data_IF_044073307283
#
_entry.id   IF_044073307283
#
_cell.length_a   1.000
_cell.length_b   1.000
_cell.length_c   1.000
_cell.angle_alpha   90.00
_cell.angle_beta   90.00
_cell.angle_gamma   90.00
#
_symmetry.space_group_name_H-M   'P 1'
#
loop_
_entity.id
_entity.type
_entity.pdbx_description
1 polymer ?
#
# COMPACT_ATOMS: atom_id res chain seq x y z
N UNK A 1 -14.68 0.12 -10.09
CA UNK A 1 -13.84 -0.96 -9.73
C UNK A 1 -13.31 -1.84 -8.57
N UNK A 2 -12.90 -2.74 -8.56
CA UNK A 2 -11.91 -3.46 -7.67
C UNK A 2 -10.88 -3.46 -7.82
N UNK A 3 -9.21 -2.89 -7.67
CA UNK A 3 -8.47 -2.85 -8.15
C UNK A 3 -7.64 -3.54 -7.00
N UNK A 4 -6.73 -4.38 -6.91
CA UNK A 4 -5.05 -4.67 -6.48
C UNK A 4 -4.19 -3.99 -7.20
N UNK A 5 -3.14 -3.66 -6.13
CA UNK A 5 -2.08 -3.08 -7.19
C UNK A 5 -0.91 -3.15 -6.03
N UNK A 6 -0.14 -4.04 -6.67
CA UNK A 6 1.67 -3.93 -6.03
C UNK A 6 2.85 -3.53 -6.53
N UNK A 7 3.46 -3.62 -5.85
CA UNK A 7 5.42 -3.43 -6.65
C UNK A 7 5.63 -4.58 -6.09
N UNK A 8 7.03 -4.76 -7.00
CA UNK A 8 8.07 -5.50 -6.53
C UNK A 8 9.87 -4.73 -7.23
N UNK A 9 10.55 -5.89 -6.88
CA UNK A 9 11.55 -5.17 -7.51
C UNK A 9 12.46 -7.02 -8.00
N UNK A 10 13.72 -6.56 -8.58
CA UNK A 10 14.61 -7.51 -9.54
C UNK A 10 15.05 -8.82 -8.20
N UNK A 11 14.94 -8.66 -6.68
CA UNK A 11 15.07 -9.84 -6.13
C UNK A 11 14.28 -10.15 -5.50
N UNK A 12 12.87 -10.12 -5.44
CA UNK A 12 11.61 -10.24 -5.41
C UNK A 12 10.64 -10.82 -6.67
N UNK A 13 11.13 -10.56 -7.89
CA UNK A 13 10.14 -10.39 -8.91
C UNK A 13 9.40 -12.11 -8.92
N UNK A 14 10.68 -12.82 -8.60
CA UNK A 14 9.90 -14.47 -8.50
C UNK A 14 8.95 -14.89 -7.38
N UNK A 15 8.63 -14.26 -6.14
CA UNK A 15 7.75 -14.59 -5.77
C UNK A 15 6.52 -14.10 -6.11
N UNK A 16 6.30 -12.80 -6.87
CA UNK A 16 5.38 -12.15 -7.34
C UNK A 16 3.85 -13.06 -8.00
N UNK A 17 4.32 -14.18 -8.78
CA UNK A 17 3.26 -14.95 -9.66
C UNK A 17 2.52 -15.73 -8.40
N UNK A 18 3.02 -16.00 -7.43
CA UNK A 18 2.22 -16.95 -6.17
C UNK A 18 1.33 -16.18 -5.70
N UNK A 19 1.94 -14.51 -5.22
CA UNK A 19 1.12 -13.39 -5.20
C UNK A 19 0.29 -13.21 -5.57
N UNK A 20 -0.14 -12.93 -7.24
CA UNK A 20 -0.88 -12.83 -7.84
C UNK A 20 -1.80 -13.74 -7.87
N UNK A 21 -1.43 -15.05 -8.09
CA UNK A 21 -2.34 -16.30 -8.16
C UNK A 21 -3.01 -16.47 -6.95
N UNK A 22 -2.87 -16.30 -5.48
CA UNK A 22 -3.15 -16.14 -4.41
C UNK A 22 -4.36 -14.89 -4.22
N UNK A 23 -4.51 -13.47 -5.32
CA UNK A 23 -5.31 -12.79 -5.42
C UNK A 23 -6.26 -12.82 -6.26
N UNK A 24 -5.82 -13.86 -7.43
CA UNK A 24 -6.63 -13.93 -8.60
C UNK A 24 -7.51 -15.02 -7.96
N UNK A 25 -7.48 -16.04 -6.78
CA UNK A 25 -8.17 -16.98 -6.04
C UNK A 25 -8.88 -16.65 -5.10
N UNK A 26 -9.20 -15.31 -4.27
CA UNK A 26 -9.66 -14.43 -3.36
C UNK A 26 -11.51 -15.31 -3.97
N UNK A 27 -12.35 -15.23 -3.09
CA UNK A 27 -13.75 -15.56 -3.01
C UNK A 27 -14.29 -14.89 -3.76
N UNK A 28 -13.78 -13.20 -3.51
CA UNK A 28 -13.93 -11.87 -3.98
C UNK A 28 -13.06 -11.59 -5.39
N UNK A 29 -13.23 -11.54 -6.45
CA UNK A 29 -12.21 -11.39 -7.56
C UNK A 29 -12.21 -9.60 -7.76
N UNK A 30 -10.55 -9.65 -7.94
CA UNK A 30 -10.56 -7.86 -8.54
C UNK A 30 -10.78 -7.88 -9.80
N UNK A 31 -11.28 -6.68 -10.31
CA UNK A 31 -11.67 -6.19 -11.66
C UNK A 31 -10.10 -5.84 -12.57
N UNK A 32 -8.81 -6.02 -11.51
CA UNK A 32 -7.89 -5.19 -11.93
C UNK A 32 -6.55 -5.43 -11.12
N UNK A 33 -5.43 -6.10 -11.54
CA UNK A 33 -4.47 -6.39 -10.65
C UNK A 33 -3.49 -6.06 -11.48
N UNK A 34 -3.02 -4.32 -10.95
CA UNK A 34 -1.50 -3.56 -11.38
C UNK A 34 0.19 -4.23 -10.87
N UNK A 35 0.84 -5.08 -11.47
CA UNK A 35 2.20 -4.84 -10.78
C UNK A 35 2.85 -3.82 -11.33
N UNK A 36 3.43 -2.54 -10.58
CA UNK A 36 3.93 -1.92 -11.05
C UNK A 36 5.34 -1.58 -11.44
N UNK A 37 6.12 -1.67 -12.31
CA UNK A 37 7.42 -2.47 -12.08
C UNK A 37 8.31 -0.96 -12.67
N UNK A 38 9.60 -0.48 -12.06
CA UNK A 38 10.57 0.26 -12.59
C UNK A 38 11.16 0.05 -14.35
N UNK A 39 11.34 0.47 -14.78
CA UNK A 39 12.27 0.74 -16.26
C UNK A 39 13.66 0.55 -16.07
N UNK A 40 13.40 1.96 -14.88
CA UNK A 40 15.19 1.82 -14.81
C UNK A 40 15.92 0.87 -13.87
N UNK A 41 14.69 -0.50 -12.93
CA UNK A 41 15.27 -1.48 -12.15
C UNK A 41 15.41 -2.26 -12.82
N UNK A 42 14.71 -2.27 -13.86
CA UNK A 42 14.54 -4.07 -14.87
C UNK A 42 15.02 -3.37 -16.24
N UNK A 43 15.90 -2.70 -16.11
CA UNK A 43 16.92 -2.19 -17.66
C UNK A 43 17.62 -3.57 -17.82
N UNK A 44 17.79 -4.09 -18.58
CA UNK A 44 18.87 -5.29 -19.51
C UNK A 44 18.37 -6.74 -18.45
N UNK A 45 17.29 -6.28 -17.45
CA UNK A 45 16.40 -7.59 -16.89
C UNK A 45 15.47 -7.94 -17.52
N UNK A 46 15.23 -9.78 -18.00
CA UNK A 46 13.87 -10.44 -18.26
C UNK A 46 13.64 -10.83 -17.41
N UNK A 47 11.47 -10.85 -17.14
CA UNK A 47 10.88 -10.96 -16.25
C UNK A 47 10.87 -12.34 -16.22
N UNK A 48 10.87 -13.49 -15.20
CA UNK A 48 10.12 -14.76 -15.40
C UNK A 48 9.30 -15.26 -16.43
N UNK A 49 9.97 -16.04 -17.39
CA UNK A 49 8.98 -16.34 -18.26
C UNK A 49 7.17 -16.70 -17.64
N UNK A 50 7.28 -17.60 -16.95
CA UNK A 50 5.92 -18.21 -16.03
C UNK A 50 5.43 -17.02 -15.46
N UNK A 51 6.18 -15.73 -15.02
CA UNK A 51 4.84 -14.72 -14.59
C UNK A 51 4.72 -13.97 -15.82
N UNK A 52 5.23 -13.56 -16.79
CA UNK A 52 4.92 -12.92 -18.02
C UNK A 52 3.88 -13.75 -18.46
N UNK A 53 4.02 -15.00 -19.21
CA UNK A 53 2.64 -16.16 -19.68
C UNK A 53 1.51 -15.52 -18.76
N UNK A 54 1.63 -15.94 -17.28
CA UNK A 54 0.71 -15.65 -16.04
C UNK A 54 -0.26 -14.44 -16.42
N UNK A 55 0.46 -13.31 -16.74
CA UNK A 55 -0.03 -12.28 -16.73
C UNK A 55 -0.59 -11.86 -18.75
N UNK A 56 -0.10 -12.54 -19.13
CA UNK A 56 -0.67 -13.04 -20.56
C UNK A 56 -1.63 -13.53 -20.67
N UNK A 57 -2.39 -14.69 -19.82
CA UNK A 57 -3.15 -15.21 -19.52
C UNK A 57 -4.61 -14.67 -19.08
N UNK A 58 -4.95 -13.62 -18.76
CA UNK A 58 -5.83 -12.82 -18.03
C UNK A 58 -5.77 -11.50 -18.62
N UNK A 59 -6.78 -10.83 -19.37
CA UNK A 59 -6.86 -9.73 -18.75
C UNK A 59 -7.22 -8.41 -18.25
N UNK A 60 -7.19 -8.88 -16.49
CA UNK A 60 -7.29 -8.23 -15.71
C UNK A 60 -6.09 -8.30 -15.00
N UNK A 61 -4.95 -9.05 -15.60
CA UNK A 61 -3.72 -8.76 -14.70
C UNK A 61 -2.71 -7.49 -15.78
N UNK A 62 -2.03 -6.56 -14.68
CA UNK A 62 -1.57 -5.48 -15.77
C UNK A 62 0.15 -5.46 -15.45
N UNK A 63 0.83 -5.97 -16.23
CA UNK A 63 2.24 -5.00 -16.08
C UNK A 63 2.68 -3.40 -16.57
N UNK A 64 2.84 -3.18 -15.39
CA UNK A 64 2.32 -1.42 -16.09
C UNK A 64 4.02 -1.16 -15.66
N UNK A 65 4.64 -0.53 -16.60
CA UNK A 65 5.97 0.07 -16.77
C UNK A 65 6.09 1.39 -16.51
N UNK A 66 6.77 1.75 -15.29
CA UNK A 66 6.86 3.11 -14.42
C UNK A 66 7.90 3.53 -15.26
N UNK A 67 8.31 4.74 -16.04
CA UNK A 67 9.39 5.48 -16.44
C UNK A 67 9.77 6.43 -15.16
N UNK A 68 10.57 7.35 -15.53
CA UNK A 68 11.96 7.77 -14.39
C UNK A 68 12.27 7.14 -13.45
N UNK A 69 12.64 7.81 -12.54
CA UNK A 69 13.57 7.26 -11.11
C UNK A 69 12.77 6.23 -10.80
N UNK A 70 13.53 5.09 -9.94
CA UNK A 70 12.69 4.34 -9.59
C UNK A 70 12.57 4.66 -7.98
N UNK A 71 10.59 4.63 -7.54
CA UNK A 71 10.37 5.48 -6.53
C UNK A 71 10.09 4.42 -5.55
N UNK A 72 10.55 2.72 -5.47
CA UNK A 72 10.34 1.99 -4.78
C UNK A 72 9.22 1.86 -4.13
N UNK A 73 8.63 1.37 -2.84
CA UNK A 73 7.31 1.07 -2.93
C UNK A 73 6.25 1.98 -3.33
N UNK A 74 6.81 3.74 -3.12
CA UNK A 74 5.70 4.32 -4.10
C UNK A 74 5.45 4.43 -5.21
N UNK A 75 5.64 2.94 -6.10
CA UNK A 75 4.97 2.71 -7.07
C UNK A 75 3.81 1.60 -6.98
N UNK A 76 3.66 1.66 -5.70
CA UNK A 76 2.73 0.50 -5.60
C UNK A 76 1.12 0.72 -6.00
N UNK A 77 0.83 2.48 -5.40
CA UNK A 77 -0.17 3.01 -5.64
C UNK A 77 -0.18 4.34 -6.83
N UNK A 78 0.73 5.45 -6.56
CA UNK A 78 0.61 6.70 -7.37
C UNK A 78 0.58 6.28 -8.82
N UNK A 79 1.32 5.11 -9.25
CA UNK A 79 1.02 5.27 -10.92
C UNK A 79 -0.13 5.03 -11.85
N UNK A 80 -0.75 3.93 -10.79
CA UNK A 80 -2.55 4.18 -11.32
C UNK A 80 -3.58 5.02 -11.15
N UNK A 81 -3.39 5.67 -9.92
CA UNK A 81 -4.15 7.04 -9.37
C UNK A 81 -5.12 7.73 -10.69
N UNK A 82 -4.05 7.63 -11.93
CA UNK A 82 -5.02 8.58 -12.94
C UNK A 82 -5.66 8.17 -13.88
N UNK A 83 -5.80 6.53 -13.47
CA UNK A 83 -6.38 5.98 -14.69
C UNK A 83 -7.66 5.38 -13.44
N UNK A 84 -8.04 5.98 -12.41
CA UNK A 84 -8.94 5.39 -11.55
C UNK A 84 -9.94 6.17 -11.25
N UNK A 85 -11.72 5.92 -11.98
CA UNK A 85 -12.26 6.88 -10.94
C UNK A 85 -12.49 6.82 -9.27
N UNK A 86 -13.21 8.02 -8.89
CA UNK A 86 -13.15 8.42 -7.60
C UNK A 86 -13.21 7.33 -6.82
N UNK A 87 -14.43 6.56 -7.12
CA UNK A 87 -14.97 5.55 -6.34
C UNK A 87 -14.71 3.89 -6.43
N UNK A 88 -13.77 3.72 -7.29
CA UNK A 88 -12.77 2.47 -7.32
C UNK A 88 -12.35 2.03 -5.95
N UNK A 89 -12.07 0.79 -5.48
CA UNK A 89 -11.85 0.38 -4.12
C UNK A 89 -10.05 0.44 -5.01
N UNK A 90 -9.41 0.48 -3.86
CA UNK A 90 -7.67 0.24 -4.24
C UNK A 90 -7.72 -0.61 -3.09
N UNK A 91 -6.88 -1.91 -3.19
CA UNK A 91 -6.50 -2.75 -2.37
C UNK A 91 -4.65 -2.84 -2.08
N UNK A 92 -3.94 -1.94 -1.45
CA UNK A 92 -2.56 -2.16 -1.77
C UNK A 92 -2.32 -3.62 -1.72
N UNK A 93 -0.98 -3.87 -2.00
CA UNK A 93 -0.30 -5.28 -1.83
C UNK A 93 1.38 -5.75 -1.60
N UNK A 94 1.73 -6.53 -0.92
CA UNK A 94 3.20 -6.63 -1.02
C UNK A 94 3.62 -7.95 -1.89
N UNK A 95 4.89 -7.98 -1.85
CA UNK A 95 5.31 -8.99 -2.90
C UNK A 95 5.84 -9.92 -2.75
N UNK A 96 5.53 -10.06 -1.09
CA UNK A 96 5.82 -11.40 0.05
C UNK A 96 4.70 -11.44 0.75
N UNK A 97 3.78 -11.13 0.62
CA UNK A 97 2.18 -11.92 1.50
C UNK A 97 1.17 -12.52 0.61
N UNK A 98 1.26 -13.84 0.55
CA UNK A 98 -0.01 -14.30 0.20
C UNK A 98 -1.40 -13.78 0.99
N UNK A 99 -2.49 -13.58 -0.18
CA UNK A 99 -3.66 -13.01 -0.10
C UNK A 99 -4.53 -14.76 0.88
N UNK A 100 -5.21 -14.65 2.04
CA UNK A 100 -6.22 -15.59 2.43
C UNK A 100 -7.31 -15.21 1.59
N UNK A 101 -7.69 -16.82 1.35
CA UNK A 101 -8.72 -17.28 0.06
C UNK A 101 -10.29 -15.93 0.06
N UNK A 102 -11.21 -15.18 1.45
CA UNK A 102 -11.53 -14.14 1.59
C UNK A 102 -11.23 -12.80 2.11
N UNK A 103 -9.80 -12.49 1.84
CA UNK A 103 -9.31 -11.46 2.15
C UNK A 103 -9.84 -10.35 1.42
N UNK A 104 -10.12 -10.08 0.50
CA UNK A 104 -11.29 -9.03 -0.86
C UNK A 104 -12.30 -8.89 0.40
N UNK A 105 -13.41 -10.42 0.22
CA UNK A 105 -14.18 -10.23 0.93
C UNK A 105 -14.75 -9.46 1.99
N UNK A 106 -13.42 -9.92 3.31
CA UNK A 106 -13.25 -9.75 4.68
C UNK A 106 -13.32 -7.97 4.61
N UNK A 107 -12.42 -7.32 4.06
CA UNK A 107 -11.86 -5.88 3.57
C UNK A 107 -13.07 -5.30 3.42
N UNK A 108 -14.01 -5.73 1.96
CA UNK A 108 -15.27 -5.19 1.52
C UNK A 108 -16.45 -5.29 2.49
N UNK A 109 -16.54 -6.08 3.18
CA UNK A 109 -17.36 -6.59 4.37
C UNK A 109 -17.38 -4.92 5.63
N UNK A 110 -15.86 -5.16 5.65
CA UNK A 110 -15.45 -4.09 6.92
C UNK A 110 -15.94 -2.80 5.99
N UNK A 111 -15.39 -2.30 5.42
CA UNK A 111 -15.97 -0.86 4.32
C UNK A 111 -17.13 -0.95 4.52
N UNK A 112 -18.39 -1.52 3.71
CA UNK A 112 -19.72 -1.46 3.95
C UNK A 112 -20.38 -1.33 5.15
N UNK A 113 -20.17 -2.12 6.25
CA UNK A 113 -19.80 -2.00 7.58
C UNK A 113 -20.02 -0.60 8.14
N UNK A 114 -19.00 -0.08 7.54
CA UNK A 114 -18.21 1.44 7.72
C UNK A 114 -19.01 2.43 6.94
N UNK A 115 -19.77 2.35 6.10
CA UNK A 115 -21.13 2.83 5.83
C UNK A 115 -20.32 3.03 3.99
N UNK A 116 -18.85 2.73 3.58
CA UNK A 116 -17.90 2.92 2.98
C UNK A 116 -17.44 4.40 2.79
N UNK A 117 -17.42 5.14 4.09
CA UNK A 117 -16.71 6.13 4.22
C UNK A 117 -14.89 6.14 4.57
N UNK A 118 -14.94 5.35 5.26
CA UNK A 118 -13.54 5.03 5.66
C UNK A 118 -12.09 4.02 5.22
N UNK A 119 -11.20 4.54 4.66
CA UNK A 119 -10.53 3.17 4.61
C UNK A 119 -10.13 1.84 5.81
N UNK A 120 -10.03 1.07 5.22
CA UNK A 120 -9.70 -0.39 6.12
C UNK A 120 -8.34 -0.38 5.95
N UNK A 121 -7.64 -0.21 7.13
CA UNK A 121 -6.35 -0.92 7.79
C UNK A 121 -5.99 -2.27 8.13
N UNK A 122 -5.35 -2.87 7.52
CA UNK A 122 -4.83 -4.13 8.22
C UNK A 122 -4.55 -4.23 9.11
N UNK A 123 -4.03 -3.36 10.03
CA UNK A 123 -3.64 -2.75 11.52
C UNK A 123 -5.15 -2.75 12.31
N UNK A 124 -5.78 -3.66 13.27
CA UNK A 124 -6.74 -3.64 13.68
C UNK A 124 -6.95 -2.72 14.95
N UNK A 125 -5.97 -2.40 15.53
CA UNK A 125 -5.68 -1.47 16.49
C UNK A 125 -4.91 -0.04 16.08
N UNK A 126 -5.84 1.29 16.83
CA UNK A 126 -5.60 2.33 16.78
C UNK A 126 -4.04 2.53 17.56
N UNK A 127 -3.09 3.49 16.55
CA UNK A 127 -1.77 3.39 17.18
C UNK A 127 -1.96 4.02 18.33
N UNK A 128 -1.08 4.55 19.37
CA UNK A 128 -0.82 5.21 20.31
C UNK A 128 -0.16 6.61 19.48
N UNK A 129 0.38 6.63 18.49
CA UNK A 129 1.01 7.85 17.91
C UNK A 129 -0.17 8.67 17.00
N UNK A 130 -1.08 8.41 17.29
CA UNK A 130 -2.35 8.90 16.47
C UNK A 130 -3.41 9.09 17.05
N UNK A 131 -2.75 9.63 18.37
CA UNK A 131 -3.64 9.89 19.33
C UNK A 131 -5.14 9.13 19.41
N UNK A 132 -5.17 7.62 19.30
CA UNK A 132 -6.04 6.95 19.60
C UNK A 132 -6.93 7.05 17.86
N UNK A 133 -6.40 7.74 16.89
CA UNK A 133 -7.83 8.10 15.98
C UNK A 133 -7.49 7.85 14.85
N UNK A 134 -6.72 7.21 14.30
CA UNK A 134 -6.09 6.35 13.46
C UNK A 134 -5.10 5.07 13.15
N UNK A 135 -5.78 4.09 12.28
CA UNK A 135 -4.86 2.86 12.24
C UNK A 135 -3.62 3.23 10.94
N UNK A 136 -2.55 2.37 11.93
CA UNK A 136 -1.68 2.80 10.32
C UNK A 136 -2.17 2.29 9.18
N UNK A 137 -1.61 2.95 8.37
CA UNK A 137 -2.08 1.79 6.97
C UNK A 137 -0.51 0.93 6.49
N UNK A 138 -0.79 -0.46 5.78
CA UNK A 138 -0.15 -1.33 5.99
C UNK A 138 -0.61 -2.10 4.76
N UNK A 139 0.27 -2.95 3.97
CA UNK A 139 -0.60 -3.92 2.92
C UNK A 139 -1.96 -4.84 3.21
N UNK A 140 -2.32 -4.49 2.40
CA UNK A 140 -3.65 -5.52 2.53
C UNK A 140 -4.44 -4.54 3.23
N UNK A 141 -4.37 -3.04 3.03
CA UNK A 141 -5.46 -2.18 3.57
C UNK A 141 -6.46 -1.70 1.94
N UNK A 142 -7.70 -1.13 2.46
CA UNK A 142 -8.82 -1.16 0.95
C UNK A 142 -9.39 0.40 1.70
N UNK A 143 -8.81 0.97 0.34
CA UNK A 143 -9.48 2.72 0.64
C UNK A 143 -9.70 3.13 -1.13
N UNK A 144 -10.94 3.69 -0.68
CA UNK A 144 -11.45 4.36 -2.54
C UNK A 144 -10.26 5.31 -2.99
N UNK A 145 -10.01 5.84 -4.31
CA UNK A 145 -9.12 6.39 -5.08
C UNK A 145 -9.63 8.18 -4.74
N UNK A 146 -10.76 8.56 -4.35
CA UNK A 146 -11.30 9.98 -4.07
C UNK A 146 -10.30 10.09 -2.69
N UNK A 147 -10.12 9.02 -2.01
CA UNK A 147 -9.49 9.31 -0.70
C UNK A 147 -7.90 9.84 -0.50
N UNK A 148 -7.36 9.55 -1.93
CA UNK A 148 -5.59 10.09 -2.13
C UNK A 148 -5.93 10.95 -3.16
N UNK A 149 -7.02 11.92 -3.66
CA UNK A 149 -7.07 13.13 -4.12
C UNK A 149 -6.05 14.29 -3.72
N UNK A 150 -6.15 14.59 -4.77
CA UNK A 150 -4.69 15.84 -4.46
C UNK A 150 -3.03 15.35 -4.28
N UNK A 151 -2.90 13.89 -4.58
CA UNK A 151 -1.87 13.63 -3.98
C UNK A 151 -0.77 14.22 -4.58
N UNK A 152 -0.99 14.72 -6.21
CA UNK A 152 0.27 14.87 -6.90
C UNK A 152 0.37 16.65 -5.99
N UNK A 153 -0.51 17.32 -5.59
CA UNK A 153 0.22 18.35 -4.77
C UNK A 153 0.97 17.93 -3.39
N UNK A 154 0.65 17.26 -2.85
CA UNK A 154 1.79 16.82 -1.58
C UNK A 154 2.55 15.94 -1.76
N UNK A 155 2.97 14.94 -2.71
CA UNK A 155 3.92 14.08 -2.67
C UNK A 155 5.03 14.81 -4.06
N UNK A 156 5.77 15.01 -3.70
CA UNK A 156 6.97 16.03 -4.49
C UNK A 156 7.94 15.27 -4.25
N UNK A 157 9.33 15.03 -4.74
CA UNK A 157 10.80 14.44 -4.93
C UNK A 157 11.00 14.48 -3.55
N UNK A 158 10.57 15.20 -2.40
CA UNK A 158 11.49 15.21 -1.29
C UNK A 158 10.53 13.76 -0.87
N UNK A 159 9.10 13.83 -0.77
CA UNK A 159 8.01 12.71 -0.45
C UNK A 159 8.40 11.33 -1.00
N UNK A 160 8.76 11.46 -2.11
CA UNK A 160 8.45 10.38 -3.25
C UNK A 160 9.68 9.58 -2.87
N UNK A 161 11.00 10.37 -2.25
CA UNK A 161 12.38 9.58 -2.10
C UNK A 161 12.30 9.08 -0.75
N UNK A 162 11.34 9.54 0.49
CA UNK A 162 11.14 8.87 1.44
C UNK A 162 11.19 7.20 1.25
N UNK A 163 10.61 6.61 0.46
CA UNK A 163 10.23 5.57 0.39
C UNK A 163 9.16 5.12 1.42
N UNK A 164 8.40 5.60 2.04
CA UNK A 164 7.40 5.23 2.87
C UNK A 164 6.13 5.85 2.32
N UNK A 165 5.61 4.54 1.79
CA UNK A 165 3.92 4.82 1.13
C UNK A 165 3.03 4.63 2.16
N UNK A 166 3.28 3.76 2.93
CA UNK A 166 1.80 3.64 4.13
C UNK A 166 1.48 4.96 5.00
N UNK A 167 2.63 5.42 5.08
CA UNK A 167 2.91 6.95 5.65
C UNK A 167 2.24 7.74 5.17
N UNK A 168 2.41 8.23 3.59
CA UNK A 168 2.09 9.06 2.96
C UNK A 168 0.78 9.03 2.38
N UNK A 169 0.47 7.67 1.91
CA UNK A 169 -0.85 7.60 1.81
C UNK A 169 -1.74 7.88 2.95
N UNK A 170 -1.43 7.48 4.25
CA UNK A 170 -2.45 8.03 5.89
C UNK A 170 -2.22 9.31 5.91
N UNK A 171 -1.11 9.80 5.48
CA UNK A 171 -1.07 11.34 5.69
C UNK A 171 -2.33 11.96 4.83
N UNK A 172 -2.52 11.48 3.39
CA UNK A 172 -3.25 12.39 2.56
C UNK A 172 -4.70 12.09 2.61
N UNK A 173 -4.78 10.95 3.35
CA UNK A 173 -5.82 10.31 3.65
C UNK A 173 -6.74 11.32 4.66
N UNK A 174 -5.65 11.72 5.58
CA UNK A 174 -6.09 12.55 6.83
C UNK A 174 -6.27 14.26 6.41
N UNK A 175 -5.61 14.41 5.49
CA UNK A 175 -5.45 15.93 4.72
C UNK A 175 -6.69 15.67 4.06
N UNK A 176 -7.38 14.74 3.17
CA UNK A 176 -8.54 15.05 2.76
C UNK A 176 -9.72 15.11 3.93
N UNK A 177 -9.43 14.91 4.80
CA UNK A 177 -10.44 14.83 6.07
C UNK A 177 -10.95 13.12 6.31
N UNK A 178 -10.11 12.38 6.10
CA UNK A 178 -10.49 10.76 6.07
C UNK A 178 -9.83 10.55 7.64
N UNK A 179 -10.53 9.59 8.36
CA UNK A 179 -10.21 9.00 9.50
C UNK A 179 -9.87 7.34 9.10
N UNK A 180 -9.29 6.46 9.05
CA UNK A 180 -9.65 5.01 9.13
C UNK A 180 -10.33 4.45 10.11
N UNK A 181 -10.16 2.66 9.83
CA UNK A 181 -10.98 1.51 10.23
C UNK A 181 -9.97 0.64 10.60
N UNK A 182 -9.73 -0.68 11.70
CA UNK A 182 -9.31 -1.18 11.58
C UNK A 182 -10.04 -2.43 10.73
N UNK A 183 -9.28 -3.22 10.43
CA UNK A 183 -9.99 -4.69 10.25
C UNK A 183 -10.58 -5.59 11.29
N UNK A 184 -11.63 -6.36 10.92
CA UNK A 184 -12.20 -7.23 11.73
C UNK A 184 -11.26 -8.57 11.82
N UNK A 185 -10.57 -8.72 10.26
CA UNK A 185 -10.18 -10.17 10.22
C UNK A 185 -8.68 -10.09 9.40
N UNK A 186 -8.09 -10.89 9.82
CA UNK A 186 -6.75 -10.60 8.65
C UNK A 186 -6.05 -9.71 9.04
N UNK A 187 -5.82 -9.57 10.44
CA UNK A 187 -4.24 -8.45 10.81
C UNK A 187 -3.36 -8.95 10.31
N UNK A 188 -2.47 -7.37 9.57
CA UNK A 188 -1.46 -7.57 9.46
C UNK A 188 -0.23 -9.16 10.09
N UNK A 189 -0.48 -8.88 11.68
CA UNK A 189 0.34 -9.54 12.01
C UNK A 189 0.11 -10.85 11.84
N UNK A 190 -1.56 -11.51 11.92
CA UNK A 190 -2.00 -12.79 10.87
C UNK A 190 -1.77 -12.96 10.07
N UNK A 191 -1.69 -12.14 8.98
CA UNK A 191 -1.10 -11.79 7.51
C UNK A 191 0.66 -12.28 7.45
N UNK A 192 1.68 -11.87 8.43
CA UNK A 192 2.94 -11.83 8.23
C UNK A 192 3.39 -13.59 8.93
N UNK A 193 2.64 -13.92 9.65
CA UNK A 193 2.76 -15.20 10.88
C UNK A 193 1.99 -16.36 9.45
N UNK A 194 1.21 -16.60 8.98
CA UNK A 194 0.18 -17.41 7.92
C UNK A 194 0.99 -17.03 6.58
N UNK A 195 0.82 -16.31 6.01
CA UNK A 195 1.39 -15.75 4.64
C UNK A 195 2.12 -15.39 4.30
N UNK A 196 3.23 -14.80 4.93
CA UNK A 196 4.20 -14.23 4.03
C UNK A 196 5.19 -15.11 3.97
N UNK A 197 5.73 -15.12 2.61
CA UNK A 197 6.95 -15.85 1.73
C UNK A 197 8.43 -15.39 2.37
N UNK A 198 8.71 -16.63 2.97
CA UNK A 198 10.25 -16.02 3.77
C UNK A 198 11.20 -16.10 2.69
N UNK A 199 11.91 -14.95 2.33
CA UNK A 199 13.33 -15.02 1.75
C UNK A 199 14.23 -14.25 2.65
N UNK A 200 15.06 -14.38 1.76
CA UNK A 200 16.43 -14.14 2.49
C UNK A 200 16.46 -12.38 3.03
N UNK A 201 15.36 -11.40 2.44
CA UNK A 201 15.23 -10.06 2.36
C UNK A 201 13.56 -9.79 3.68
N UNK A 202 13.37 -10.73 3.98
CA UNK A 202 12.28 -10.63 5.22
C UNK A 202 12.69 -10.45 6.34
N UNK A 203 12.29 -9.17 6.41
CA UNK A 203 12.83 -8.35 7.77
C UNK A 203 12.97 -8.89 9.11
N UNK A 204 14.04 -8.89 9.70
CA UNK A 204 14.10 -9.24 10.99
C UNK A 204 13.59 -7.86 12.05
N UNK A 205 12.78 -8.33 12.91
CA UNK A 205 12.00 -7.08 13.71
C UNK A 205 12.43 -5.96 13.84
N UNK A 206 14.19 -5.98 13.57
CA UNK A 206 14.66 -4.12 14.38
C UNK A 206 14.82 -3.64 13.38
N UNK A 207 14.85 -2.95 12.16
CA UNK A 207 15.26 -2.08 11.19
C UNK A 207 13.76 -1.27 10.57
N UNK A 208 13.08 -1.50 10.73
CA UNK A 208 11.51 -0.48 10.61
C UNK A 208 11.36 0.08 11.28
N UNK A 209 11.53 0.23 12.83
CA UNK A 209 11.44 1.49 13.42
C UNK A 209 12.32 2.60 13.30
N UNK A 210 13.89 2.47 13.41
CA UNK A 210 14.92 3.04 12.95
C UNK A 210 14.72 3.90 11.78
N UNK A 211 14.03 3.41 10.79
CA UNK A 211 14.20 4.06 9.22
C UNK A 211 12.95 4.69 9.69
N UNK A 212 11.70 4.60 9.76
CA UNK A 212 10.67 5.00 10.04
C UNK A 212 10.59 6.36 10.80
N UNK A 213 11.28 6.44 11.57
CA UNK A 213 11.18 7.98 12.34
C UNK A 213 12.11 9.21 12.02
N UNK A 214 13.09 8.25 11.03
CA UNK A 214 13.91 9.63 9.94
C UNK A 214 13.00 9.99 8.77
N UNK A 215 12.31 9.18 8.64
CA UNK A 215 11.21 9.40 7.43
C UNK A 215 9.90 10.34 7.59
N UNK A 216 9.52 9.41 9.25
CA UNK A 216 8.62 10.24 9.19
C UNK A 216 8.56 11.51 9.84
N UNK A 217 9.51 12.42 9.92
CA UNK A 217 10.33 13.83 10.02
C UNK A 217 10.06 14.10 8.69
N UNK A 218 10.73 13.98 8.09
CA UNK A 218 10.83 14.14 6.78
C UNK A 218 9.55 14.83 6.42
N UNK A 219 8.64 13.44 5.86
CA UNK A 219 7.04 13.88 5.87
C UNK A 219 6.40 14.49 6.46
N UNK A 220 6.87 14.70 7.87
CA UNK A 220 5.65 15.93 8.57
C UNK A 220 6.34 17.15 8.25
N UNK A 221 7.74 17.37 7.98
CA UNK A 221 7.92 18.82 7.54
C UNK A 221 7.64 19.51 6.75
N UNK A 222 7.53 18.49 5.49
CA UNK A 222 7.43 19.00 4.21
C UNK A 222 5.90 19.18 4.03
N UNK A 223 5.22 18.62 4.30
CA UNK A 223 3.35 18.57 4.96
C UNK A 223 2.94 20.13 5.35
N UNK A 224 4.08 20.37 6.72
CA UNK A 224 3.77 21.72 7.80
C UNK A 224 4.26 22.82 6.32
N UNK A 225 5.45 22.43 5.81
CA UNK A 225 5.78 23.88 5.08
C UNK A 225 4.30 23.83 3.95
N UNK A 226 3.48 23.10 3.30
CA UNK A 226 2.91 23.10 2.06
C UNK A 226 1.59 23.25 2.63
N UNK A 227 1.44 22.89 3.58
CA UNK A 227 -0.46 23.00 4.49
C UNK A 227 -0.58 23.56 5.66
N UNK A 228 0.75 24.59 6.39
CA UNK A 228 0.71 25.21 7.38
C UNK A 228 0.19 24.15 9.08
N UNK A 229 0.01 22.64 8.56
CA UNK A 229 -0.54 22.00 9.66
C UNK A 229 0.75 21.41 9.93
N UNK A 230 0.26 21.02 11.46
CA UNK A 230 2.20 20.28 12.02
C UNK A 230 1.37 19.17 11.84
N UNK A 231 1.63 17.84 11.30
CA UNK A 231 1.40 17.09 11.46
C UNK A 231 1.50 15.59 12.74
N UNK A 232 2.54 15.76 13.08
CA UNK A 232 3.16 15.46 14.56
C UNK A 232 2.41 16.07 15.50
N UNK A 233 1.89 17.01 15.54
CA UNK A 233 1.13 17.51 16.71
C UNK A 233 -0.13 17.13 16.54
N UNK A 234 -1.27 17.04 15.56
CA UNK A 234 -2.54 16.64 14.92
C UNK A 234 -2.39 15.38 15.07
N UNK A 235 -0.95 14.37 15.48
CA UNK A 235 -0.97 12.69 15.00
C UNK A 235 -0.76 12.37 16.37
N UNK A 236 -0.12 12.97 17.45
CA UNK A 236 0.76 12.79 18.74
C UNK A 236 1.51 11.62 18.39
N UNK A 237 2.81 11.87 17.81
CA UNK A 237 4.05 11.56 17.10
C UNK A 237 4.79 11.80 18.74
N UNK A 238 5.11 10.48 18.87
CA UNK A 238 6.47 10.35 19.98
C UNK A 238 6.17 11.17 21.41
N UNK A 239 5.35 11.44 21.87
CA UNK A 239 5.48 11.21 23.15
C UNK A 239 5.20 9.59 24.05
N UNK A 240 6.12 9.08 24.43
CA UNK A 240 6.70 7.82 25.37
C UNK A 240 6.99 6.67 24.09
N UNK A 241 8.10 6.93 23.83
CA UNK A 241 8.78 5.39 23.66
C UNK A 241 10.22 5.53 24.29
#
# INVERSE_FOLDING_TARGET
MIVVTMTSWVKRIENVKSVVESIMNNTVKPDRVYLNLSKTEFDGIELPKSLVDYFNSDERLVINWVDGENTKSMKKVFPILKELNDDDIIIDADDDILFPIDLIESRLNDFKKNECKYPISSNPRTSIGFKGKMCPIQAMSLFQKKMLNNWDKFVDDVVIHTYNDDRTYLTIMWLNGYTNKGCSKWSIKELLEKFEIKDEFSMKDNHIHLIGKKYDMVINENFKNKTGKNIIDSFGYYENI
#
